data_IF_248655237484
#
_entry.id   IF_248655237484
#
_cell.length_a   1.000
_cell.length_b   1.000
_cell.length_c   1.000
_cell.angle_alpha   90.00
_cell.angle_beta   90.00
_cell.angle_gamma   90.00
#
_symmetry.space_group_name_H-M   'P 1'
#
loop_
_entity.id
_entity.type
_entity.pdbx_description
1 polymer ?
#
# COMPACT_ATOMS: atom_id res chain seq x y z
N UNK A 1 21.70 -32.79 -53.03
CA UNK A 1 20.33 -33.51 -51.85
C UNK A 1 19.97 -31.89 -51.30
N UNK A 2 18.68 -31.18 -51.96
CA UNK A 2 18.29 -29.98 -51.92
C UNK A 2 16.45 -29.86 -50.55
N UNK A 3 17.55 -29.18 -49.64
CA UNK A 3 15.93 -28.93 -49.13
C UNK A 3 16.36 -26.81 -49.01
N UNK A 4 15.57 -26.04 -49.29
CA UNK A 4 15.83 -25.12 -49.18
C UNK A 4 14.93 -24.26 -47.80
N UNK A 5 15.91 -23.54 -47.20
CA UNK A 5 15.36 -22.32 -46.43
C UNK A 5 14.56 -21.41 -46.71
N UNK A 6 13.12 -21.86 -46.08
CA UNK A 6 12.26 -20.60 -46.01
C UNK A 6 11.91 -18.99 -45.91
N UNK A 7 12.08 -18.25 -46.42
CA UNK A 7 12.30 -16.89 -46.32
C UNK A 7 10.67 -17.01 -45.89
N UNK A 8 10.68 -16.04 -44.66
CA UNK A 8 8.69 -15.85 -44.71
C UNK A 8 8.58 -14.63 -44.92
N UNK A 9 7.49 -13.84 -46.09
CA UNK A 9 7.16 -13.44 -46.65
C UNK A 9 5.89 -12.73 -46.10
N UNK A 10 5.43 -11.18 -45.87
CA UNK A 10 4.32 -10.80 -45.35
C UNK A 10 3.30 -11.12 -46.66
N UNK A 11 1.77 -12.08 -45.84
CA UNK A 11 0.54 -11.97 -46.47
C UNK A 11 -0.02 -10.94 -46.93
N UNK A 12 -0.16 -10.43 -48.44
CA UNK A 12 -1.06 -9.65 -48.84
C UNK A 12 -2.27 -10.61 -49.45
N UNK A 13 -3.35 -10.17 -48.50
CA UNK A 13 -4.81 -10.44 -49.18
C UNK A 13 -5.80 -9.17 -49.85
N UNK A 14 -5.80 -9.33 -51.23
CA UNK A 14 -6.41 -8.39 -52.45
C UNK A 14 -7.95 -8.79 -52.12
N UNK A 15 -8.97 -7.50 -51.88
CA UNK A 15 -9.84 -7.10 -52.83
C UNK A 15 -11.10 -8.42 -52.51
N UNK A 16 -11.85 -7.70 -51.97
CA UNK A 16 -13.57 -7.65 -52.42
C UNK A 16 -14.38 -6.51 -51.65
N UNK A 17 -15.03 -5.60 -52.22
CA UNK A 17 -15.82 -4.80 -51.88
C UNK A 17 -17.13 -5.60 -51.20
N UNK A 18 -17.81 -5.33 -50.77
CA UNK A 18 -19.02 -5.02 -50.02
C UNK A 18 -19.33 -4.36 -48.91
N UNK A 19 -20.16 -3.29 -49.31
CA UNK A 19 -21.01 -2.11 -48.35
C UNK A 19 -21.33 -2.65 -47.18
N UNK A 20 -21.15 -2.00 -46.09
CA UNK A 20 -21.54 -2.02 -44.60
C UNK A 20 -21.57 -0.65 -44.09
N UNK A 21 -23.10 -0.25 -43.57
CA UNK A 21 -23.65 0.74 -43.55
C UNK A 21 -22.85 1.69 -42.38
N UNK A 22 -22.88 2.94 -42.08
CA UNK A 22 -22.81 3.86 -41.54
C UNK A 22 -23.10 3.60 -39.67
N UNK A 23 -22.27 2.85 -38.73
CA UNK A 23 -22.41 2.20 -37.51
C UNK A 23 -22.00 3.27 -37.08
N UNK A 24 -22.52 4.40 -35.99
CA UNK A 24 -22.11 5.42 -35.65
C UNK A 24 -21.17 4.92 -34.28
N UNK A 25 -20.23 5.42 -33.87
CA UNK A 25 -19.28 5.39 -32.89
C UNK A 25 -20.22 5.50 -31.76
N UNK A 26 -20.41 4.74 -31.02
CA UNK A 26 -21.03 4.71 -29.50
C UNK A 26 -20.01 4.98 -28.55
N UNK A 27 -19.70 6.25 -28.51
CA UNK A 27 -19.72 6.54 -27.15
C UNK A 27 -20.09 6.44 -25.90
N UNK A 28 -20.01 5.16 -24.67
CA UNK A 28 -20.18 5.26 -23.93
C UNK A 28 -21.30 6.51 -23.14
N UNK A 29 -22.35 6.95 -23.23
CA UNK A 29 -23.02 7.89 -22.79
C UNK A 29 -22.57 7.99 -21.55
N UNK A 30 -21.49 8.32 -20.79
CA UNK A 30 -22.14 8.10 -19.03
C UNK A 30 -23.57 8.98 -19.18
N UNK A 31 -24.23 8.42 -18.43
CA UNK A 31 -25.59 8.86 -18.28
C UNK A 31 -25.00 10.52 -16.96
N UNK A 32 -25.79 11.36 -17.91
CA UNK A 32 -26.17 12.27 -16.54
C UNK A 32 -26.98 12.03 -15.49
N UNK A 33 -25.73 11.30 -14.78
CA UNK A 33 -26.17 10.89 -13.19
C UNK A 33 -26.60 12.28 -12.57
N UNK A 34 -27.50 12.95 -12.32
CA UNK A 34 -27.79 13.67 -11.35
C UNK A 34 -27.15 13.72 -10.16
N UNK A 35 -25.99 14.59 -10.38
CA UNK A 35 -25.19 14.81 -8.53
C UNK A 35 -26.14 14.91 -8.01
N UNK A 36 -26.60 14.29 -6.95
CA UNK A 36 -27.69 14.35 -5.97
C UNK A 36 -26.48 14.75 -5.25
N UNK A 37 -26.75 16.03 -5.31
CA UNK A 37 -25.46 17.20 -4.08
C UNK A 37 -25.81 16.04 -2.52
N UNK A 38 -27.07 15.80 -2.37
CA UNK A 38 -27.71 15.48 -1.09
C UNK A 38 -27.18 13.93 -1.17
N UNK A 39 -26.38 13.58 -1.84
CA UNK A 39 -26.21 11.57 -1.66
C UNK A 39 -24.98 11.57 -1.18
N UNK A 40 -24.72 12.39 0.37
CA UNK A 40 -24.25 11.44 1.65
C UNK A 40 -24.17 10.08 1.59
N UNK A 41 -23.33 9.52 1.25
CA UNK A 41 -23.54 8.16 1.25
C UNK A 41 -23.41 7.53 2.92
N UNK A 42 -23.95 6.91 3.03
CA UNK A 42 -24.39 7.44 4.56
C UNK A 42 -22.96 6.31 4.99
N UNK A 43 -22.07 6.91 5.72
CA UNK A 43 -20.72 6.42 6.06
C UNK A 43 -20.87 5.26 6.71
N UNK A 44 -21.20 4.02 7.02
CA UNK A 44 -21.35 3.10 8.06
C UNK A 44 -20.01 2.27 8.83
N UNK A 45 -20.15 2.91 9.74
CA UNK A 45 -18.62 2.27 10.12
C UNK A 45 -18.23 0.63 10.06
N UNK A 46 -17.35 -0.08 9.57
CA UNK A 46 -16.99 -0.98 9.83
C UNK A 46 -16.90 -1.74 10.93
N UNK A 47 -17.73 -2.86 11.37
CA UNK A 47 -17.80 -3.57 12.21
C UNK A 47 -17.21 -3.74 12.80
N UNK A 48 -16.57 -3.69 14.41
CA UNK A 48 -15.27 -3.99 14.55
C UNK A 48 -14.08 -2.97 14.77
N UNK A 49 -14.18 -1.80 13.86
CA UNK A 49 -13.65 -0.21 13.82
C UNK A 49 -13.44 0.13 15.12
N UNK A 50 -14.33 -0.38 16.76
CA UNK A 50 -13.70 0.26 17.69
C UNK A 50 -12.51 -0.48 18.53
N UNK A 51 -12.41 -1.64 17.89
CA UNK A 51 -10.48 -2.61 18.40
C UNK A 51 -9.76 -2.52 17.91
N UNK A 52 -9.30 -1.14 17.86
CA UNK A 52 -7.80 -0.76 17.39
C UNK A 52 -6.90 -0.46 18.00
N UNK A 53 -5.59 -1.04 17.58
CA UNK A 53 -4.22 -0.51 18.28
C UNK A 53 -3.75 0.37 17.84
N UNK A 54 -2.78 1.11 18.47
CA UNK A 54 -2.25 2.22 18.36
C UNK A 54 -0.95 1.65 19.22
N UNK A 55 0.07 1.88 18.44
CA UNK A 55 1.54 1.43 19.12
C UNK A 55 2.52 2.86 19.27
N UNK A 56 3.06 2.88 20.10
CA UNK A 56 3.74 3.85 20.28
C UNK A 56 5.30 3.55 20.49
N UNK A 57 5.73 3.90 18.91
CA UNK A 57 7.05 3.88 18.43
C UNK A 57 8.19 4.81 18.80
N UNK A 58 8.92 4.32 19.41
CA UNK A 58 10.62 4.89 19.95
C UNK A 58 11.69 5.08 18.77
N UNK A 59 11.83 6.13 18.74
CA UNK A 59 12.84 5.93 17.48
C UNK A 59 13.58 7.43 17.66
N UNK A 60 14.89 7.09 18.05
CA UNK A 60 16.04 8.16 19.19
C UNK A 60 15.01 8.94 20.09
N UNK A 61 14.70 10.54 20.48
CA UNK A 61 14.29 10.99 21.04
C UNK A 61 13.00 11.00 20.78
N UNK A 62 12.38 10.56 19.85
CA UNK A 62 11.25 10.90 19.51
C UNK A 62 9.88 9.71 19.90
N UNK A 63 8.74 10.37 20.36
CA UNK A 63 7.72 9.20 20.01
C UNK A 63 6.80 9.07 19.39
N UNK A 64 6.27 8.14 18.12
CA UNK A 64 5.45 8.65 16.97
C UNK A 64 4.79 7.41 17.36
N UNK A 65 3.10 7.58 17.44
CA UNK A 65 1.72 7.24 17.25
C UNK A 65 2.08 6.80 15.98
N UNK A 66 1.38 4.98 16.22
CA UNK A 66 0.86 4.72 14.74
C UNK A 66 -0.02 3.61 15.29
N UNK A 67 -1.24 4.18 14.38
CA UNK A 67 -2.78 3.57 13.86
C UNK A 67 -2.01 1.99 13.32
N UNK A 68 -2.43 1.14 13.39
CA UNK A 68 -2.40 0.21 13.33
C UNK A 68 -3.65 -0.75 12.66
N UNK A 69 -4.85 0.07 12.68
CA UNK A 69 -6.02 -0.63 12.43
C UNK A 69 -6.52 -1.87 13.56
N UNK A 70 -6.61 -3.23 12.86
CA UNK A 70 -7.49 -4.22 13.52
C UNK A 70 -5.30 -4.87 13.77
N UNK A 71 -4.51 -4.57 13.53
CA UNK A 71 -3.26 -5.16 14.08
C UNK A 71 -2.62 -6.54 12.86
N UNK A 72 -3.11 -6.32 11.32
CA UNK A 72 -3.26 -7.95 11.18
C UNK A 72 -1.30 -7.26 10.37
N UNK A 73 -0.94 -6.44 10.41
CA UNK A 73 0.36 -6.81 9.90
C UNK A 73 1.67 -7.12 10.42
N UNK A 74 2.94 -7.13 9.72
CA UNK A 74 3.94 -7.39 10.35
C UNK A 74 4.93 -6.67 11.57
N UNK A 75 5.58 -7.10 12.72
CA UNK A 75 6.07 -5.76 13.29
C UNK A 75 7.37 -5.13 12.65
N UNK A 76 7.66 -5.63 11.45
CA UNK A 76 8.70 -4.87 10.85
C UNK A 76 8.18 -3.62 10.05
N UNK A 77 6.84 -3.76 9.84
CA UNK A 77 6.11 -2.40 8.87
C UNK A 77 6.07 -1.34 9.91
N UNK A 78 5.80 -1.41 11.20
CA UNK A 78 5.89 -0.31 12.60
C UNK A 78 7.01 0.10 12.57
N UNK A 79 8.39 -0.42 11.86
CA UNK A 79 9.84 0.10 11.83
C UNK A 79 9.72 0.69 10.90
N UNK A 80 9.21 0.27 9.90
CA UNK A 80 9.72 1.40 8.51
C UNK A 80 8.57 2.24 8.80
N UNK A 81 7.13 2.64 9.04
CA UNK A 81 6.30 3.04 9.41
C UNK A 81 6.74 4.38 10.46
N UNK A 82 7.59 4.12 11.20
CA UNK A 82 8.27 4.78 12.51
C UNK A 82 9.22 5.60 11.65
N UNK A 83 10.17 4.89 10.89
CA UNK A 83 11.30 5.76 10.27
C UNK A 83 10.50 7.04 9.22
N UNK A 84 9.93 6.44 8.40
CA UNK A 84 9.04 6.88 7.37
C UNK A 84 8.07 8.37 8.08
N UNK A 85 8.01 8.55 9.19
CA UNK A 85 7.29 9.40 10.02
C UNK A 85 8.38 10.09 10.70
N UNK A 86 9.19 9.56 10.82
CA UNK A 86 10.62 10.13 11.96
C UNK A 86 10.69 11.98 10.85
N UNK A 87 10.64 12.74 12.08
CA UNK A 87 10.58 14.37 11.23
C UNK A 87 11.77 14.92 12.56
N UNK A 88 12.68 15.18 12.28
CA UNK A 88 14.01 15.60 13.01
C UNK A 88 13.75 16.87 13.26
N UNK A 89 13.87 17.83 11.61
CA UNK A 89 14.23 18.93 10.95
C UNK A 89 12.51 19.80 10.26
N UNK A 90 11.59 19.20 10.28
CA UNK A 90 10.60 19.74 9.58
C UNK A 90 10.17 19.12 8.39
N UNK A 91 11.49 17.94 7.76
CA UNK A 91 11.43 17.53 6.40
C UNK A 91 11.52 15.80 6.56
N UNK A 92 9.96 15.24 6.54
CA UNK A 92 9.99 14.20 6.72
C UNK A 92 10.73 12.77 5.59
N UNK A 93 11.69 12.86 5.66
CA UNK A 93 12.82 12.39 4.53
C UNK A 93 13.62 10.91 5.96
N UNK A 94 13.19 10.39 7.06
CA UNK A 94 13.71 9.53 8.01
C UNK A 94 14.41 8.25 7.56
N UNK A 95 13.98 7.59 6.12
CA UNK A 95 14.59 6.73 5.30
C UNK A 95 16.13 7.08 5.09
N UNK A 96 16.47 8.51 4.69
CA UNK A 96 17.95 8.86 4.55
C UNK A 96 18.71 9.13 6.41
N UNK A 97 18.05 9.25 6.84
CA UNK A 97 18.88 9.27 8.25
C UNK A 97 18.95 8.53 9.19
N UNK A 98 17.54 7.29 8.75
CA UNK A 98 17.95 6.45 9.76
C UNK A 98 18.38 4.72 8.91
N UNK A 99 17.70 5.01 7.52
CA UNK A 99 17.90 3.91 6.72
C UNK A 99 16.67 3.05 7.09
N UNK A 100 16.98 1.37 7.67
CA UNK A 100 15.91 0.76 7.60
C UNK A 100 15.65 0.08 9.37
N UNK A 101 14.83 -0.66 9.69
CA UNK A 101 14.42 -0.88 11.16
C UNK A 101 15.75 -2.79 11.01
N UNK A 102 16.29 -2.29 11.98
CA UNK A 102 17.48 -3.57 12.22
C UNK A 102 16.81 -4.30 13.72
N UNK A 103 16.15 -3.53 14.51
CA UNK A 103 15.83 -4.16 15.58
C UNK A 103 14.73 -3.51 16.29
N UNK A 104 13.25 -4.15 16.71
CA UNK A 104 11.81 -3.80 17.52
C UNK A 104 12.08 -4.71 18.91
N UNK A 105 12.42 -3.68 19.98
CA UNK A 105 11.79 -4.18 21.16
C UNK A 105 10.72 -3.60 22.37
N UNK A 106 10.00 -4.36 22.57
CA UNK A 106 8.98 -4.30 23.28
C UNK A 106 9.22 -3.85 25.06
N UNK A 107 8.72 -2.75 25.43
CA UNK A 107 8.78 -1.89 26.67
C UNK A 107 10.18 -1.88 27.15
N UNK A 108 11.51 -2.26 25.99
CA UNK A 108 12.98 -2.03 26.46
C UNK A 108 13.50 -3.52 27.06
N UNK A 109 12.56 -4.36 27.01
CA UNK A 109 12.93 -5.68 27.88
C UNK A 109 12.94 -6.87 26.53
N UNK A 110 12.43 -7.14 25.63
CA UNK A 110 11.62 -8.40 24.52
C UNK A 110 12.05 -7.87 23.32
N UNK A 111 12.88 -8.46 22.42
CA UNK A 111 12.36 -8.21 21.02
C UNK A 111 11.45 -9.23 20.68
N UNK A 112 11.12 -8.16 19.69
CA UNK A 112 9.71 -8.63 18.70
C UNK A 112 10.43 -9.75 17.34
N UNK A 113 10.05 -11.09 17.13
CA UNK A 113 10.15 -11.24 15.92
C UNK A 113 9.77 -10.25 14.48
N UNK A 114 10.44 -9.61 13.83
CA UNK A 114 10.44 -9.12 12.40
C UNK A 114 8.94 -9.55 11.58
N UNK A 115 9.00 -11.14 11.83
CA UNK A 115 7.71 -11.42 11.06
C UNK A 115 6.71 -11.51 12.20
N UNK A 116 6.38 -11.55 13.54
CA UNK A 116 5.53 -11.59 14.22
C UNK A 116 4.18 -10.90 14.00
N UNK A 117 2.94 -11.04 14.25
CA UNK A 117 1.68 -10.06 13.80
C UNK A 117 1.53 -9.23 14.69
N UNK A 118 1.21 -8.26 14.44
CA UNK A 118 1.02 -6.91 15.62
C UNK A 118 0.10 -7.53 16.65
N UNK A 119 -1.02 -7.66 16.02
CA UNK A 119 -2.06 -8.12 17.21
C UNK A 119 -1.85 -9.55 17.99
N UNK A 120 -0.99 -10.30 17.86
CA UNK A 120 -0.58 -11.64 18.40
C UNK A 120 0.03 -11.21 19.95
N UNK A 121 1.39 -10.04 19.39
CA UNK A 121 1.90 -9.91 20.41
C UNK A 121 2.56 -8.50 20.75
N UNK A 122 1.67 -7.39 20.53
CA UNK A 122 1.57 -6.16 20.92
C UNK A 122 -0.09 -5.53 21.71
N UNK A 123 -0.21 -5.32 22.50
CA UNK A 123 -1.67 -4.58 23.03
C UNK A 123 -1.50 -3.18 22.67
N UNK A 124 -3.35 -2.39 22.66
CA UNK A 124 -2.91 -0.94 22.31
C UNK A 124 -2.41 0.08 23.42
N UNK A 125 -1.72 0.60 22.96
CA UNK A 125 -0.46 1.36 23.88
C UNK A 125 0.58 1.28 24.14
N UNK A 126 1.09 -0.30 23.37
CA UNK A 126 2.32 -1.10 24.09
C UNK A 126 3.61 -0.19 23.37
N UNK A 127 4.41 0.25 23.91
CA UNK A 127 5.75 0.69 23.93
C UNK A 127 7.07 -0.49 23.29
N UNK A 128 7.18 0.02 21.86
CA UNK A 128 8.13 -0.04 21.17
C UNK A 128 9.17 0.85 21.16
N UNK A 129 10.50 0.07 21.35
CA UNK A 129 11.69 1.04 20.93
C UNK A 129 12.41 -0.07 19.44
N UNK A 130 12.58 1.34 18.38
CA UNK A 130 13.12 0.83 17.44
C UNK A 130 14.79 0.99 16.90
N UNK A 131 15.74 0.35 16.66
CA UNK A 131 16.85 0.45 16.39
C UNK A 131 16.77 0.64 15.03
N UNK A 132 17.74 1.61 14.53
CA UNK A 132 17.57 1.56 12.58
C UNK A 132 19.27 1.20 12.18
N UNK A 133 19.24 1.14 10.50
CA UNK A 133 20.65 0.84 10.35
C UNK A 133 21.94 2.23 9.94
N UNK A 134 21.65 3.23 10.81
CA UNK A 134 21.94 4.22 10.64
C UNK A 134 22.06 4.88 11.72
#
# INVERSE_FOLDING_TARGET
MNAPAATLHPVEVGSDHSQHEHDTEQRPTYGSEQFDENNDAEVTPNEGAEDTITVLAHVRDKIIPIHCGFGTQQVIWLGHVAIARFDEDGQTQGWLELGIPTKIVKDGKRELGLTDVICDVLQNRSHVYISTSL
#
